data_IF_748046402080
#
_entry.id   IF_748046402080
#
_cell.length_a   1.000
_cell.length_b   1.000
_cell.length_c   1.000
_cell.angle_alpha   90.00
_cell.angle_beta   90.00
_cell.angle_gamma   90.00
#
_symmetry.space_group_name_H-M   'P 1'
#
loop_
_entity.id
_entity.type
_entity.pdbx_description
1 polymer ?
#
# COMPACT_ATOMS: atom_id res chain seq x y z
N UNK A 1 -18.63 -2.39 60.80
CA UNK A 1 -18.31 -2.54 59.12
C UNK A 1 -17.62 -2.54 58.17
N UNK A 2 -16.85 -3.61 57.68
CA UNK A 2 -15.58 -3.42 56.82
C UNK A 2 -15.97 -2.55 55.31
N UNK A 3 -15.56 -1.55 55.25
CA UNK A 3 -15.41 -1.10 53.72
C UNK A 3 -14.78 -1.93 52.97
N UNK A 4 -15.60 -3.04 52.39
CA UNK A 4 -15.53 -3.34 51.15
C UNK A 4 -14.22 -2.70 50.13
N UNK A 5 -13.51 -3.37 49.63
CA UNK A 5 -12.54 -2.56 48.46
C UNK A 5 -13.66 -2.75 47.19
N UNK A 6 -14.00 -1.64 46.80
CA UNK A 6 -14.34 -1.72 45.72
C UNK A 6 -13.66 -2.49 44.20
N UNK A 7 -14.03 -3.13 43.38
CA UNK A 7 -13.10 -3.80 42.33
C UNK A 7 -12.56 -2.94 41.55
N UNK A 8 -11.77 -3.57 41.53
CA UNK A 8 -10.39 -2.47 40.88
C UNK A 8 -10.88 -2.70 39.27
N UNK A 9 -10.71 -1.27 39.01
CA UNK A 9 -11.31 -1.51 37.61
C UNK A 9 -9.86 -1.78 37.03
N UNK A 10 -10.14 -2.70 35.54
CA UNK A 10 -8.68 -2.33 35.07
C UNK A 10 -8.34 -1.09 34.65
N UNK A 11 -6.95 -1.10 34.11
CA UNK A 11 -6.46 -0.23 33.57
C UNK A 11 -6.66 0.10 32.58
N UNK A 12 -7.35 1.62 31.68
CA UNK A 12 -7.57 1.54 30.19
C UNK A 12 -6.13 1.37 29.77
N UNK A 13 -6.30 0.40 28.72
CA UNK A 13 -4.92 -0.18 27.78
C UNK A 13 -5.59 1.11 27.04
N UNK A 14 -4.39 1.40 26.17
CA UNK A 14 -4.48 2.08 24.95
C UNK A 14 -4.59 1.23 23.82
N UNK A 15 -6.04 1.62 22.55
CA UNK A 15 -6.10 0.63 21.88
C UNK A 15 -5.02 0.23 21.05
N UNK A 16 -4.91 -0.85 20.71
CA UNK A 16 -3.84 -1.42 19.50
C UNK A 16 -3.67 -0.55 18.12
N UNK A 17 -2.45 -0.31 18.01
CA UNK A 17 -2.02 1.21 17.40
C UNK A 17 -2.56 0.03 15.92
N UNK A 18 -2.43 -1.29 15.67
CA UNK A 18 -3.09 -1.72 14.26
C UNK A 18 -4.92 -1.77 14.61
N UNK A 19 -5.15 -1.71 14.89
CA UNK A 19 -6.69 -1.46 15.44
C UNK A 19 -7.53 -0.04 14.27
N UNK A 20 -6.62 0.78 14.42
CA UNK A 20 -6.46 1.94 13.42
C UNK A 20 -6.77 1.31 11.46
N UNK A 21 -6.10 0.30 11.56
CA UNK A 21 -6.64 -0.52 10.11
C UNK A 21 -7.26 -1.67 9.82
N UNK A 22 -7.75 -1.81 8.85
CA UNK A 22 -8.43 -3.09 8.37
C UNK A 22 -7.69 -4.41 8.31
N UNK A 23 -8.35 -5.30 8.45
CA UNK A 23 -8.16 -6.54 8.74
C UNK A 23 -7.01 -7.23 7.82
N UNK A 24 -7.32 -6.51 6.08
CA UNK A 24 -7.09 -7.17 5.18
C UNK A 24 -5.72 -6.26 4.88
N UNK A 25 -6.00 -4.96 5.30
CA UNK A 25 -4.42 -4.36 5.05
C UNK A 25 -3.83 -4.54 5.72
N UNK A 26 -3.55 -5.40 7.55
CA UNK A 26 -3.06 -5.89 8.58
C UNK A 26 -2.29 -7.34 7.86
N UNK A 27 -3.49 -8.12 7.16
CA UNK A 27 -2.95 -8.80 6.11
C UNK A 27 -1.63 -9.13 5.29
N UNK A 28 -2.24 -7.86 4.62
CA UNK A 28 -1.39 -7.43 3.50
C UNK A 28 -0.04 -7.13 3.97
N UNK A 29 0.11 -5.96 4.91
CA UNK A 29 1.39 -5.80 5.63
C UNK A 29 2.37 -6.99 6.58
N UNK A 30 1.27 -8.00 6.81
CA UNK A 30 2.02 -9.38 7.30
C UNK A 30 2.52 -9.39 6.26
N UNK A 31 1.80 -10.13 4.97
CA UNK A 31 2.53 -10.92 3.88
C UNK A 31 3.40 -10.18 3.29
N UNK A 32 3.53 -9.04 3.34
CA UNK A 32 5.10 -8.11 2.82
C UNK A 32 5.85 -8.36 3.75
N UNK A 33 5.67 -8.74 5.25
CA UNK A 33 6.82 -8.31 6.42
C UNK A 33 7.27 -10.01 5.94
N UNK A 34 6.25 -11.10 6.55
CA UNK A 34 6.95 -12.58 6.07
C UNK A 34 7.33 -13.49 4.52
N UNK A 35 7.25 -12.27 3.87
CA UNK A 35 8.16 -12.22 2.55
C UNK A 35 9.46 -11.46 2.27
N UNK A 36 9.69 -10.21 3.51
CA UNK A 36 11.23 -10.06 3.89
C UNK A 36 11.70 -10.83 4.31
N UNK A 37 11.22 -11.29 5.86
CA UNK A 37 11.76 -12.53 6.57
C UNK A 37 12.40 -13.82 5.65
N UNK A 38 11.87 -14.38 4.57
CA UNK A 38 12.09 -15.01 4.23
C UNK A 38 12.86 -15.05 3.20
N UNK A 39 12.99 -13.85 2.53
CA UNK A 39 14.10 -13.55 1.51
C UNK A 39 15.22 -13.09 2.46
N UNK A 40 15.54 -12.74 3.22
CA UNK A 40 16.47 -12.01 4.50
C UNK A 40 16.85 -14.01 4.71
N UNK A 41 16.23 -14.51 5.28
CA UNK A 41 16.64 -15.81 5.40
C UNK A 41 17.52 -16.75 4.56
N UNK A 42 16.50 -16.41 3.56
CA UNK A 42 17.65 -17.28 1.96
C UNK A 42 18.86 -16.16 1.53
N UNK A 43 18.60 -14.90 1.64
CA UNK A 43 20.34 -14.35 1.21
C UNK A 43 21.11 -14.59 2.73
N UNK A 44 20.72 -14.89 4.09
CA UNK A 44 21.68 -15.20 5.12
C UNK A 44 21.75 -16.78 4.77
N UNK A 45 21.30 -17.63 4.43
CA UNK A 45 21.43 -18.96 3.79
C UNK A 45 22.65 -18.97 2.95
N UNK A 46 22.33 -17.99 1.85
CA UNK A 46 23.52 -18.21 0.72
C UNK A 46 24.86 -17.62 0.95
N UNK A 47 25.02 -16.51 1.99
CA UNK A 47 25.79 -15.69 2.73
C UNK A 47 26.92 -16.61 3.51
N UNK A 48 26.24 -17.55 3.99
CA UNK A 48 27.10 -18.65 5.32
C UNK A 48 27.68 -19.56 3.95
N UNK A 49 26.70 -20.04 2.71
CA UNK A 49 27.03 -21.08 1.88
C UNK A 49 28.30 -20.57 1.17
N UNK A 50 28.48 -19.58 0.61
CA UNK A 50 29.31 -18.68 0.32
C UNK A 50 30.79 -18.73 0.60
N UNK A 51 30.94 -18.59 2.28
CA UNK A 51 31.93 -17.99 3.08
C UNK A 51 32.29 -20.00 3.49
N UNK A 52 31.76 -21.27 3.53
CA UNK A 52 31.47 -22.09 4.32
C UNK A 52 32.63 -22.59 2.38
N UNK A 53 32.15 -22.30 1.20
CA UNK A 53 32.73 -22.52 0.22
C UNK A 53 33.66 -22.13 -0.19
N UNK A 54 34.10 -20.75 0.28
CA UNK A 54 35.51 -20.47 0.43
C UNK A 54 36.62 -20.74 1.12
N UNK A 55 35.95 -21.10 2.25
CA UNK A 55 36.80 -21.78 3.32
C UNK A 55 37.71 -23.01 2.93
N UNK A 56 36.26 -23.74 2.30
CA UNK A 56 36.56 -24.97 1.59
C UNK A 56 37.86 -24.90 0.50
N UNK A 57 37.51 -24.23 -0.50
CA UNK A 57 38.35 -24.11 -1.81
C UNK A 57 39.72 -23.58 -1.21
N UNK A 58 40.30 -22.67 -0.18
CA UNK A 58 41.33 -22.10 0.23
C UNK A 58 42.36 -23.28 1.16
N UNK A 59 41.70 -24.27 1.28
CA UNK A 59 42.19 -24.49 2.37
C UNK A 59 42.09 -24.30 4.16
N UNK A 60 41.48 -23.23 3.97
CA UNK A 60 41.39 -22.67 5.74
C UNK A 60 40.34 -23.51 6.51
N UNK A 61 39.50 -24.43 5.95
CA UNK A 61 39.15 -25.49 6.85
C UNK A 61 39.96 -26.20 7.58
N UNK A 62 41.18 -26.76 7.17
CA UNK A 62 41.87 -27.48 7.35
C UNK A 62 42.55 -26.68 8.74
N UNK A 63 43.16 -25.51 7.98
CA UNK A 63 43.79 -24.82 9.36
C UNK A 63 42.65 -24.38 10.40
N UNK A 64 41.35 -24.37 10.38
CA UNK A 64 40.48 -24.48 11.27
C UNK A 64 40.14 -25.77 12.28
N UNK A 65 40.54 -26.85 11.38
CA UNK A 65 40.14 -28.46 12.21
C UNK A 65 41.16 -28.17 12.86
N UNK A 66 42.74 -27.85 12.50
CA UNK A 66 43.58 -27.77 13.03
C UNK A 66 44.09 -26.83 14.50
N UNK A 67 43.12 -25.42 15.10
CA UNK A 67 42.84 -24.98 16.22
C UNK A 67 42.52 -25.72 16.91
N UNK A 68 43.09 -25.84 18.33
CA UNK A 68 42.64 -26.15 19.49
C UNK A 68 41.08 -26.38 19.59
N UNK A 69 40.54 -27.54 20.17
CA UNK A 69 39.19 -27.53 20.21
C UNK A 69 38.25 -26.21 20.82
N UNK A 70 38.55 -25.94 22.10
CA UNK A 70 37.93 -24.50 22.78
C UNK A 70 38.14 -23.48 21.53
N UNK A 71 38.71 -22.96 20.77
CA UNK A 71 38.52 -22.19 19.70
C UNK A 71 37.36 -22.68 18.64
N UNK A 72 37.41 -23.60 18.08
CA UNK A 72 36.86 -24.17 17.54
C UNK A 72 35.21 -24.63 17.77
N UNK A 73 35.26 -24.63 19.35
CA UNK A 73 33.95 -24.34 19.86
C UNK A 73 33.46 -22.83 20.19
N UNK A 74 34.40 -22.28 20.55
CA UNK A 74 33.70 -20.23 20.65
C UNK A 74 33.64 -19.85 19.50
N UNK A 75 34.11 -20.30 18.57
CA UNK A 75 34.11 -19.74 16.89
C UNK A 75 32.62 -20.06 16.30
N UNK A 76 31.95 -21.37 16.58
CA UNK A 76 30.61 -21.94 16.45
C UNK A 76 29.68 -21.31 17.17
N UNK A 77 29.71 -21.56 18.30
CA UNK A 77 29.48 -20.99 19.13
C UNK A 77 28.61 -19.31 18.99
N UNK A 78 29.72 -18.93 18.90
CA UNK A 78 30.11 -16.99 17.87
C UNK A 78 29.08 -17.21 17.21
N UNK A 79 28.83 -17.71 16.06
CA UNK A 79 27.92 -18.27 14.52
C UNK A 79 26.62 -17.97 15.33
N UNK A 80 26.51 -19.26 15.74
CA UNK A 80 25.35 -19.64 16.54
C UNK A 80 24.66 -18.58 17.23
N UNK A 81 25.44 -18.05 18.24
CA UNK A 81 24.86 -16.84 19.42
C UNK A 81 24.78 -15.51 18.24
N UNK A 82 25.49 -14.94 17.30
CA UNK A 82 24.71 -13.99 16.36
C UNK A 82 23.54 -14.55 15.62
N UNK A 83 23.64 -15.43 14.93
CA UNK A 83 22.52 -16.28 14.52
C UNK A 83 20.79 -15.83 15.35
N UNK A 84 20.76 -16.50 16.58
CA UNK A 84 20.17 -16.02 17.61
C UNK A 84 19.63 -14.82 18.04
N UNK A 85 20.96 -14.04 17.95
CA UNK A 85 20.79 -12.45 18.42
C UNK A 85 19.75 -12.37 17.16
N UNK A 86 20.25 -12.32 16.04
CA UNK A 86 19.33 -11.58 14.51
C UNK A 86 18.28 -12.12 14.45
N UNK A 87 17.69 -13.63 14.93
CA UNK A 87 16.29 -13.75 15.25
C UNK A 87 15.38 -12.89 16.26
N UNK A 88 16.19 -13.13 16.99
CA UNK A 88 15.18 -11.97 18.91
C UNK A 88 15.47 -10.53 18.07
N UNK A 89 16.04 -10.38 16.93
CA UNK A 89 15.94 -8.72 16.75
C UNK A 89 14.82 -8.65 15.46
N UNK A 90 14.83 -9.30 14.51
CA UNK A 90 14.08 -9.83 13.60
C UNK A 90 12.30 -10.11 14.04
N UNK A 91 12.52 -10.95 15.45
CA UNK A 91 11.10 -11.12 16.19
C UNK A 91 10.76 -9.85 17.02
N UNK A 92 11.42 -9.10 17.63
CA UNK A 92 11.35 -7.76 17.92
C UNK A 92 10.65 -6.33 17.40
N UNK A 93 11.51 -6.62 15.86
CA UNK A 93 10.47 -6.02 14.85
C UNK A 93 9.60 -6.03 14.45
N UNK A 94 8.97 -7.92 14.28
CA UNK A 94 7.74 -7.87 13.78
C UNK A 94 6.93 -6.98 14.31
N UNK A 95 6.54 -7.07 15.46
CA UNK A 95 5.28 -5.43 16.19
C UNK A 95 5.40 -4.38 15.54
N UNK A 96 7.00 -3.90 15.27
CA UNK A 96 6.57 -2.62 15.02
C UNK A 96 6.78 -1.94 13.82
N UNK A 97 7.46 -2.99 12.74
CA UNK A 97 7.73 -3.64 11.27
C UNK A 97 6.13 -3.41 10.75
N UNK A 98 5.56 -4.43 11.48
CA UNK A 98 4.50 -4.28 10.74
C UNK A 98 3.76 -3.28 10.91
N UNK A 99 3.38 -2.29 11.91
CA UNK A 99 3.13 -1.20 12.66
C UNK A 99 3.39 -0.15 11.20
N UNK A 100 4.77 0.10 10.99
CA UNK A 100 5.22 0.56 10.33
C UNK A 100 4.96 1.01 8.35
N UNK A 101 4.79 -0.47 8.55
CA UNK A 101 4.36 -0.78 7.09
C UNK A 101 2.57 -0.53 6.83
N UNK A 102 2.27 -0.64 7.99
CA UNK A 102 0.74 -0.68 7.83
C UNK A 102 0.52 1.25 7.58
N UNK A 103 1.24 2.04 8.17
CA UNK A 103 1.48 3.43 8.12
C UNK A 103 1.74 4.13 6.79
N UNK A 104 3.14 3.11 6.78
CA UNK A 104 3.48 3.54 5.24
C UNK A 104 2.67 3.61 4.00
N UNK A 105 1.70 2.44 3.82
CA UNK A 105 1.07 1.64 2.60
C UNK A 105 -0.27 2.15 3.04
N UNK A 106 -1.11 2.34 4.00
CA UNK A 106 -2.35 2.60 4.33
C UNK A 106 -3.19 3.69 5.16
N UNK A 107 -3.71 4.58 4.38
CA UNK A 107 -4.62 5.61 4.71
C UNK A 107 -5.64 4.95 6.53
N UNK A 108 -5.28 5.73 7.71
CA UNK A 108 -6.10 5.30 8.60
C UNK A 108 -7.33 5.02 8.06
N UNK A 109 -8.23 4.23 9.16
CA UNK A 109 -9.31 3.30 8.49
C UNK A 109 -11.08 4.87 8.72
N UNK A 110 -10.12 5.80 9.45
CA UNK A 110 -11.37 6.78 9.70
C UNK A 110 -11.49 7.75 8.69
N UNK A 111 -10.12 7.34 8.20
CA UNK A 111 -9.78 8.21 6.58
C UNK A 111 -10.58 7.43 4.94
N UNK A 112 -10.63 6.49 5.37
CA UNK A 112 -10.40 5.41 4.45
C UNK A 112 -12.32 5.67 4.41
N UNK A 113 -12.94 5.21 5.24
CA UNK A 113 -14.47 5.25 5.60
C UNK A 113 -15.19 6.75 5.21
N UNK A 114 -14.33 7.79 5.08
CA UNK A 114 -14.93 9.02 4.16
C UNK A 114 -15.38 8.65 2.87
N UNK A 115 -14.49 8.10 2.18
CA UNK A 115 -14.42 7.48 0.98
C UNK A 115 -14.95 6.17 0.36
N UNK A 116 -15.99 5.64 1.07
CA UNK A 116 -16.29 4.28 1.08
C UNK A 116 -17.03 4.16 0.13
N UNK A 117 -18.10 4.76 0.01
CA UNK A 117 -19.27 4.91 -1.57
C UNK A 117 -18.17 5.00 -2.61
N UNK A 118 -17.63 5.21 -2.80
CA UNK A 118 -16.72 5.21 -4.30
C UNK A 118 -16.00 3.94 -4.91
N UNK A 119 -16.79 2.86 -4.36
CA UNK A 119 -16.28 1.66 -4.50
C UNK A 119 -15.51 1.41 -6.14
N UNK A 120 -16.93 2.17 -6.78
CA UNK A 120 -16.77 1.93 -8.29
C UNK A 120 -15.57 2.52 -9.26
N UNK A 121 -15.63 3.71 -8.79
CA UNK A 121 -14.72 4.94 -8.98
C UNK A 121 -13.11 4.33 -8.68
N UNK A 122 -13.08 3.69 -7.43
CA UNK A 122 -11.87 3.09 -6.94
C UNK A 122 -11.17 1.90 -7.93
N UNK A 123 -12.42 1.17 -8.84
CA UNK A 123 -11.81 -0.12 -9.29
C UNK A 123 -11.69 0.61 -10.75
N UNK A 124 -12.52 1.61 -10.76
CA UNK A 124 -12.02 2.30 -12.52
C UNK A 124 -10.77 2.91 -12.59
N UNK A 125 -10.53 3.43 -11.30
CA UNK A 125 -8.75 4.24 -10.82
C UNK A 125 -7.73 2.66 -11.28
N UNK A 126 -8.12 1.74 -10.71
CA UNK A 126 -7.71 0.55 -10.88
C UNK A 126 -7.03 0.04 -11.76
N UNK A 127 -7.91 -0.05 -12.72
CA UNK A 127 -7.85 -0.60 -14.13
C UNK A 127 -7.05 0.46 -14.91
N UNK A 128 -7.11 1.94 -14.53
CA UNK A 128 -6.64 3.10 -15.40
C UNK A 128 -5.01 2.80 -14.54
N UNK A 129 -4.51 2.84 -13.90
CA UNK A 129 -3.10 2.34 -12.84
C UNK A 129 -2.44 1.45 -13.22
N UNK A 130 -3.25 0.13 -13.61
CA UNK A 130 -2.55 -1.03 -14.36
C UNK A 130 -2.09 -0.86 -15.57
N UNK A 131 -2.97 -0.40 -16.42
CA UNK A 131 -3.14 0.19 -17.78
C UNK A 131 -1.71 1.20 -18.13
N UNK A 132 -1.58 1.89 -16.97
CA UNK A 132 -0.51 2.99 -17.21
C UNK A 132 0.83 1.95 -16.67
N UNK A 133 0.53 1.35 -15.94
CA UNK A 133 1.98 0.51 -15.10
C UNK A 133 2.34 -0.40 -16.60
N UNK A 134 1.50 -1.03 -17.22
CA UNK A 134 1.90 -1.94 -18.00
C UNK A 134 2.33 -1.61 -19.54
N UNK A 135 1.88 -0.01 -19.69
CA UNK A 135 2.24 0.65 -20.77
C UNK A 135 3.61 1.42 -20.40
N UNK A 136 3.80 1.28 -19.49
CA UNK A 136 5.49 2.38 -18.67
C UNK A 136 5.89 0.92 -18.73
N UNK A 137 5.71 -0.36 -18.45
CA UNK A 137 6.58 -1.38 -18.08
C UNK A 137 7.25 -1.96 -19.84
N UNK A 138 6.12 -1.75 -21.10
CA UNK A 138 6.32 -2.06 -22.17
C UNK A 138 7.41 -0.87 -23.25
N UNK A 139 7.12 0.44 -22.18
CA UNK A 139 8.08 1.14 -23.06
C UNK A 139 9.53 1.35 -22.09
N UNK A 140 9.48 0.99 -21.51
CA UNK A 140 10.75 0.63 -20.79
C UNK A 140 11.79 -0.90 -21.60
N UNK A 141 11.14 -1.56 -21.85
CA UNK A 141 11.17 -2.70 -22.38
C UNK A 141 11.66 -2.59 -23.87
N UNK A 142 10.84 -1.52 -24.57
CA UNK A 142 10.87 -1.52 -25.75
C UNK A 142 11.42 -0.01 -26.36
N UNK A 143 12.04 0.62 -25.49
CA UNK A 143 13.28 1.90 -25.06
C UNK A 143 14.76 0.62 -24.79
N UNK A 144 15.00 -0.42 -24.60
CA UNK A 144 16.18 -0.66 -24.14
C UNK A 144 16.69 -0.99 -24.95
N UNK A 145 18.42 -0.03 -25.85
CA UNK A 145 19.00 -0.97 -27.30
C UNK A 145 18.90 -2.66 -26.92
N UNK A 146 19.10 -2.88 -28.34
CA UNK A 146 19.35 -4.72 -28.30
C UNK A 146 20.63 -4.74 -27.57
N UNK A 147 21.60 -4.26 -27.48
CA UNK A 147 22.88 -4.38 -26.90
C UNK A 147 22.74 -4.85 -25.36
N UNK A 148 21.67 -4.04 -24.85
CA UNK A 148 21.16 -4.35 -23.01
C UNK A 148 20.37 -5.68 -23.22
N UNK A 149 19.72 -5.75 -24.02
CA UNK A 149 19.31 -7.76 -24.25
C UNK A 149 20.40 -8.51 -24.40
N UNK A 150 21.28 -8.78 -25.24
CA UNK A 150 22.21 -9.19 -25.62
C UNK A 150 23.21 -9.29 -24.19
N UNK A 151 23.84 -8.33 -23.40
CA UNK A 151 24.21 -7.72 -22.32
C UNK A 151 23.15 -9.46 -21.17
N UNK A 152 22.28 -8.85 -21.08
CA UNK A 152 21.47 -9.40 -19.89
C UNK A 152 21.80 -11.18 -20.59
N UNK A 153 21.50 -11.60 -21.69
CA UNK A 153 21.53 -12.87 -21.80
C UNK A 153 23.22 -13.52 -21.65
N UNK A 154 24.17 -12.90 -21.99
CA UNK A 154 25.32 -12.92 -21.49
C UNK A 154 25.57 -13.23 -20.72
N UNK A 155 25.33 -12.02 -19.46
CA UNK A 155 25.28 -12.30 -18.34
C UNK A 155 24.36 -13.64 -17.58
N UNK A 156 23.20 -14.00 -17.85
CA UNK A 156 22.78 -14.64 -17.27
C UNK A 156 23.42 -16.16 -17.50
N UNK A 157 24.20 -16.44 -19.05
CA UNK A 157 25.19 -17.58 -19.61
C UNK A 157 26.35 -17.57 -18.71
N UNK A 158 26.80 -16.24 -18.44
CA UNK A 158 28.05 -16.67 -17.68
C UNK A 158 27.47 -16.76 -16.21
N UNK A 159 26.42 -16.55 -15.58
CA UNK A 159 25.83 -16.75 -13.89
C UNK A 159 25.63 -18.20 -14.38
N UNK A 160 24.87 -18.73 -14.99
CA UNK A 160 24.85 -20.10 -15.40
C UNK A 160 26.43 -21.45 -15.55
N UNK A 161 27.21 -20.97 -15.85
CA UNK A 161 28.23 -21.35 -16.15
C UNK A 161 29.08 -21.27 -14.51
N UNK A 162 29.21 -20.27 -13.95
CA UNK A 162 29.80 -19.69 -13.30
C UNK A 162 29.39 -20.17 -11.46
N UNK A 163 28.36 -20.04 -11.15
CA UNK A 163 27.51 -20.01 -10.34
C UNK A 163 27.52 -21.64 -9.72
N UNK A 164 28.20 -21.10 -8.51
CA UNK A 164 27.92 -22.84 -7.87
C UNK A 164 26.27 -22.72 -7.12
N UNK A 165 26.14 -23.51 -6.18
CA UNK A 165 24.58 -23.41 -5.53
C UNK A 165 24.31 -22.33 -4.60
N UNK A 166 25.23 -21.84 -3.82
CA UNK A 166 25.40 -20.91 -2.73
C UNK A 166 25.25 -19.64 -3.96
N UNK A 167 25.80 -18.84 -4.81
CA UNK A 167 25.89 -18.62 -5.42
C UNK A 167 24.17 -18.13 -5.98
N UNK A 168 23.74 -19.06 -6.29
CA UNK A 168 22.26 -18.75 -7.09
C UNK A 168 21.37 -18.89 -5.66
N UNK A 169 21.54 -19.77 -4.76
CA UNK A 169 20.90 -19.21 -3.09
C UNK A 169 20.68 -17.65 -2.94
N UNK A 170 21.93 -17.07 -2.95
CA UNK A 170 22.11 -15.60 -2.53
C UNK A 170 20.91 -14.90 -3.81
N UNK A 171 21.68 -15.35 -5.05
CA UNK A 171 20.86 -13.93 -5.96
C UNK A 171 19.43 -14.26 -6.03
N UNK A 172 19.05 -15.75 -6.07
CA UNK A 172 17.73 -15.90 -6.01
C UNK A 172 16.72 -14.76 -4.44
N UNK A 173 17.56 -15.13 -3.53
CA UNK A 173 17.44 -14.59 -2.58
C UNK A 173 17.34 -12.84 -2.62
N UNK A 174 18.55 -12.07 -3.44
CA UNK A 174 18.22 -10.78 -3.76
C UNK A 174 17.08 -10.46 -4.81
N UNK A 175 16.84 -11.53 -5.61
CA UNK A 175 15.87 -11.07 -6.29
C UNK A 175 14.34 -11.15 -5.71
N UNK A 176 14.10 -12.20 -4.72
CA UNK A 176 12.79 -12.08 -4.06
C UNK A 176 12.61 -10.51 -3.32
N UNK A 177 13.73 -10.21 -3.10
CA UNK A 177 13.66 -8.52 -2.26
C UNK A 177 13.58 -7.65 -3.53
N UNK A 178 13.76 -7.60 -4.45
CA UNK A 178 13.78 -6.91 -5.82
C UNK A 178 11.78 -6.73 -5.91
N UNK A 179 11.56 -7.96 -6.29
CA UNK A 179 10.38 -8.53 -6.50
C UNK A 179 9.35 -7.81 -5.44
N UNK A 180 9.46 -8.31 -4.41
CA UNK A 180 9.09 -7.17 -2.88
C UNK A 180 8.70 -5.91 -3.13
N UNK A 181 9.99 -5.55 -3.07
CA UNK A 181 10.14 -4.02 -3.04
C UNK A 181 9.36 -3.38 -4.54
N UNK A 182 9.27 -3.96 -5.59
CA UNK A 182 8.35 -3.71 -7.08
C UNK A 182 7.19 -3.53 -6.25
N UNK A 183 6.75 -4.73 -5.43
CA UNK A 183 5.13 -4.88 -5.36
C UNK A 183 4.65 -4.01 -4.58
N UNK A 184 5.76 -3.48 -3.24
CA UNK A 184 5.73 -2.76 -2.21
C UNK A 184 5.54 -1.20 -2.62
N UNK A 185 6.25 -0.55 -3.73
CA UNK A 185 5.88 0.64 -4.70
C UNK A 185 4.91 0.56 -5.15
N UNK A 186 4.10 -0.33 -5.57
CA UNK A 186 3.21 -0.29 -6.71
C UNK A 186 1.85 -0.51 -5.41
N UNK A 187 1.85 -1.18 -4.64
CA UNK A 187 0.53 -1.14 -3.20
C UNK A 187 0.62 0.82 -2.72
N UNK A 188 2.11 1.25 -2.56
CA UNK A 188 2.29 2.48 -2.30
C UNK A 188 1.92 3.69 -2.96
N UNK A 189 1.86 3.23 -4.18
CA UNK A 189 1.32 4.27 -5.12
C UNK A 189 -0.20 4.45 -5.22
N UNK A 190 -0.73 2.96 -5.45
CA UNK A 190 -1.96 3.12 -5.73
C UNK A 190 -2.76 3.18 -4.57
N UNK A 191 -2.39 3.27 -3.23
CA UNK A 191 -3.25 3.23 -2.11
C UNK A 191 -3.38 5.31 -2.26
N UNK A 192 -1.81 5.75 -2.05
CA UNK A 192 -1.96 7.23 -1.93
C UNK A 192 -2.06 7.97 -3.48
N UNK A 193 -2.47 7.53 -4.67
CA UNK A 193 -2.84 7.86 -5.81
C UNK A 193 -4.16 7.87 -5.86
N UNK A 194 -4.66 6.74 -5.47
CA UNK A 194 -6.32 6.74 -5.28
C UNK A 194 -7.03 7.15 -4.25
N UNK A 195 -6.09 7.35 -2.94
CA UNK A 195 -6.95 8.67 -1.86
C UNK A 195 -6.90 10.20 -2.59
N UNK A 196 -5.73 10.80 -3.17
CA UNK A 196 -5.66 11.76 -3.76
C UNK A 196 -6.85 12.31 -4.58
N UNK A 197 -6.99 11.45 -5.67
CA UNK A 197 -8.09 11.34 -6.44
C UNK A 197 -9.55 11.26 -5.67
N UNK A 198 -9.75 10.88 -4.84
CA UNK A 198 -10.95 10.27 -4.08
C UNK A 198 -11.29 11.56 -3.24
N UNK A 199 -10.28 12.32 -3.02
CA UNK A 199 -10.28 13.75 -2.09
C UNK A 199 -10.33 14.52 -2.76
N UNK A 200 -10.23 14.56 -4.44
CA UNK A 200 -10.32 15.95 -5.10
C UNK A 200 -11.67 15.89 -5.44
N UNK A 201 -12.77 14.37 -6.29
CA UNK A 201 -13.70 13.92 -6.05
C UNK A 201 -14.74 14.54 -5.22
N UNK A 202 -14.41 14.18 -4.00
CA UNK A 202 -15.67 14.54 -2.99
C UNK A 202 -15.42 16.12 -2.47
N UNK A 203 -14.45 16.79 -2.87
CA UNK A 203 -14.73 17.84 -3.05
C UNK A 203 -14.75 18.85 -3.52
N UNK A 204 -14.95 18.44 -5.03
CA UNK A 204 -16.02 18.87 -6.00
C UNK A 204 -17.65 18.47 -5.84
N UNK A 205 -17.66 17.15 -5.25
CA UNK A 205 -19.17 16.61 -5.13
C UNK A 205 -19.96 17.69 -3.88
N UNK A 206 -18.41 18.33 -2.78
CA UNK A 206 -19.32 18.54 -1.50
C UNK A 206 -19.35 20.59 -1.96
N UNK A 207 -18.27 20.78 -2.99
CA UNK A 207 -18.81 22.21 -3.84
C UNK A 207 -19.95 22.15 -4.33
N UNK A 208 -20.57 21.00 -5.09
CA UNK A 208 -21.82 20.94 -5.96
C UNK A 208 -22.78 21.08 -5.00
N UNK A 209 -22.78 20.30 -3.67
CA UNK A 209 -23.68 20.47 -2.98
C UNK A 209 -24.37 21.81 -2.45
N UNK A 210 -22.81 22.57 -2.15
CA UNK A 210 -22.95 23.47 -1.62
C UNK A 210 -24.01 25.00 -2.66
N UNK A 211 -23.19 24.86 -3.62
CA UNK A 211 -23.62 25.81 -4.44
C UNK A 211 -25.18 25.22 -5.04
N UNK A 212 -25.80 23.96 -4.93
CA UNK A 212 -27.02 23.95 -5.30
C UNK A 212 -27.95 24.51 -3.76
N UNK A 213 -26.93 24.37 -2.86
CA UNK A 213 -27.88 24.83 -1.23
C UNK A 213 -27.55 26.43 -1.67
N UNK A 214 -27.39 27.22 -1.87
CA UNK A 214 -27.06 28.63 -1.87
C UNK A 214 -28.24 28.84 -3.04
N UNK A 215 -28.08 27.75 -4.12
CA UNK A 215 -28.98 28.33 -5.30
C UNK A 215 -30.39 27.66 -5.24
N UNK A 216 -30.87 27.30 -4.04
CA UNK A 216 -31.95 26.70 -3.69
C UNK A 216 -32.47 27.98 -2.70
N UNK A 217 -31.51 28.52 -1.97
CA UNK A 217 -31.04 29.60 -1.04
C UNK A 217 -32.15 31.22 -1.82
N UNK A 218 -30.83 31.03 -2.68
CA UNK A 218 -31.64 32.39 -3.35
C UNK A 218 -33.16 32.09 -4.48
N UNK A 219 -33.36 31.10 -4.47
CA UNK A 219 -34.68 30.52 -5.10
C UNK A 219 -35.90 30.86 -4.13
N UNK A 220 -35.46 30.46 -3.04
CA UNK A 220 -36.48 30.86 -2.03
C UNK A 220 -37.44 32.51 -1.85
N UNK A 221 -36.33 33.39 -1.86
CA UNK A 221 -36.24 35.03 -2.00
C UNK A 221 -36.62 35.66 -3.04
N UNK A 222 -36.74 35.19 -4.36
CA UNK A 222 -36.60 35.53 -5.58
C UNK A 222 -38.23 36.03 -5.83
N UNK A 223 -38.61 36.75 -6.80
CA UNK A 223 -39.37 37.24 -7.05
C UNK A 223 -40.16 35.66 -8.00
N UNK A 224 -41.40 36.28 -8.66
CA UNK A 224 -42.33 35.12 -9.63
C UNK A 224 -41.81 35.39 -10.80
N UNK A 225 -41.17 36.81 -11.24
CA UNK A 225 -40.55 37.01 -12.35
C UNK A 225 -39.00 36.36 -13.17
N UNK A 226 -38.03 36.45 -11.72
CA UNK A 226 -37.33 35.87 -11.51
C UNK A 226 -36.87 34.12 -11.55
N UNK A 227 -38.03 33.62 -11.22
CA UNK A 227 -38.70 32.75 -10.85
C UNK A 227 -38.83 31.39 -11.97
N UNK A 228 -39.55 32.45 -13.45
CA UNK A 228 -39.69 31.68 -14.59
C UNK A 228 -38.43 31.97 -15.20
N UNK A 229 -37.78 33.15 -15.46
CA UNK A 229 -36.66 32.98 -16.00
C UNK A 229 -35.33 31.81 -15.86
N UNK A 230 -35.40 31.99 -14.65
CA UNK A 230 -34.33 31.38 -14.09
C UNK A 230 -35.04 29.37 -14.49
N UNK A 231 -36.32 28.86 -14.48
CA UNK A 231 -36.85 27.89 -14.67
C UNK A 231 -36.84 27.48 -16.93
N UNK A 232 -36.60 28.57 -17.17
CA UNK A 232 -36.42 29.02 -18.46
C UNK A 232 -35.41 28.55 -19.14
N UNK A 233 -34.35 29.22 -18.30
CA UNK A 233 -32.69 29.17 -18.46
C UNK A 233 -32.31 27.56 -18.36
N UNK A 234 -33.13 26.77 -17.17
CA UNK A 234 -32.52 25.46 -16.59
C UNK A 234 -33.20 24.59 -17.77
N UNK A 235 -34.42 24.87 -18.47
CA UNK A 235 -35.49 23.93 -18.62
C UNK A 235 -35.52 23.96 -20.49
N UNK A 236 -34.91 25.70 -21.20
CA UNK A 236 -35.06 25.47 -22.15
C UNK A 236 -36.77 25.90 -22.42
N UNK A 237 -37.67 26.27 -21.51
CA UNK A 237 -39.18 25.69 -21.81
C UNK A 237 -39.77 27.07 -20.71
N UNK A 238 -40.76 27.68 -21.58
CA UNK A 238 -41.83 29.31 -20.61
C UNK A 238 -42.36 28.21 -19.95
N UNK A 239 -42.47 28.76 -18.64
CA UNK A 239 -43.17 28.42 -17.17
C UNK A 239 -44.84 28.87 -17.52
N UNK A 240 -45.40 29.38 -18.41
CA UNK A 240 -46.36 30.17 -18.68
C UNK A 240 -46.73 29.54 -20.30
N UNK A 241 -47.93 28.92 -20.46
CA UNK A 241 -48.66 28.79 -21.18
C UNK A 241 -49.72 29.04 -21.61
N UNK A 242 -50.28 29.55 -22.35
CA UNK A 242 -51.93 30.29 -22.88
C UNK A 242 -51.88 31.02 -21.41
N UNK A 243 -51.31 31.77 -20.75
CA UNK A 243 -51.82 31.93 -19.46
C UNK A 243 -52.15 31.72 -18.14
N UNK A 244 -51.62 29.92 -18.48
CA UNK A 244 -51.48 29.46 -17.14
C UNK A 244 -50.02 28.52 -16.55
N UNK A 245 -49.50 28.58 -15.48
CA UNK A 245 -48.83 27.65 -14.95
C UNK A 245 -48.56 26.41 -15.75
N UNK A 246 -47.52 26.04 -16.73
CA UNK A 246 -46.91 24.71 -17.35
C UNK A 246 -47.17 23.66 -15.85
N UNK A 247 -47.41 22.33 -16.07
CA UNK A 247 -47.05 21.04 -14.99
C UNK A 247 -45.64 21.04 -14.88
N UNK A 248 -45.01 21.24 -15.76
CA UNK A 248 -43.29 21.05 -15.78
C UNK A 248 -42.87 22.64 -14.73
N UNK A 249 -43.22 23.69 -15.21
CA UNK A 249 -42.93 24.85 -14.21
C UNK A 249 -43.34 24.62 -12.40
N UNK A 250 -44.58 24.14 -12.95
CA UNK A 250 -45.15 23.70 -10.69
C UNK A 250 -44.48 22.46 -10.62
N UNK A 251 -43.69 21.34 -11.16
CA UNK A 251 -42.94 20.08 -10.27
C UNK A 251 -41.85 20.64 -10.63
N UNK A 252 -41.30 21.73 -11.30
CA UNK A 252 -39.88 22.60 -10.89
C UNK A 252 -39.79 23.22 -9.85
N UNK A 253 -41.00 24.03 -9.58
CA UNK A 253 -40.63 24.87 -8.45
C UNK A 253 -40.95 24.21 -7.42
N UNK A 254 -41.96 23.47 -6.88
CA UNK A 254 -42.25 22.15 -6.07
C UNK A 254 -40.48 22.13 -5.75
N UNK A 255 -39.81 21.21 -6.84
CA UNK A 255 -38.83 20.16 -6.49
C UNK A 255 -37.55 21.70 -5.78
N UNK A 256 -37.36 22.74 -6.13
CA UNK A 256 -36.80 23.84 -5.26
C UNK A 256 -36.70 24.74 -4.16
N UNK A 257 -38.07 24.41 -4.29
CA UNK A 257 -38.71 25.33 -2.74
C UNK A 257 -39.53 24.34 -1.76
N UNK A 258 -39.71 22.80 -1.81
CA UNK A 258 -40.50 22.17 -1.54
C UNK A 258 -41.54 21.72 -1.52
#
# INVERSE_FOLDING_TARGET
>A
MPRGRGPRRAPKMDPDPLDIYSTWDIRIARTFYYAIIVASGIVVLGIWGLIFDLLATTGQLESFLDLHIGFQVAIIGGIITGHLVLLVLFYTLFRGGVVKLCRALFKDKKVAKKYEDFTTLRWLIAVMLLGAYITAIGLIIALLPGAIWGGIVQFFGWMWENFNVWHWLLYFGISVFIWIAIFFIGFYLWNHFVYVILKRVKQIEEELEVEEEIRRESLKDADEETLREKYHDDTGKNAIYRGKETKGYKNWKKKMLG
#
